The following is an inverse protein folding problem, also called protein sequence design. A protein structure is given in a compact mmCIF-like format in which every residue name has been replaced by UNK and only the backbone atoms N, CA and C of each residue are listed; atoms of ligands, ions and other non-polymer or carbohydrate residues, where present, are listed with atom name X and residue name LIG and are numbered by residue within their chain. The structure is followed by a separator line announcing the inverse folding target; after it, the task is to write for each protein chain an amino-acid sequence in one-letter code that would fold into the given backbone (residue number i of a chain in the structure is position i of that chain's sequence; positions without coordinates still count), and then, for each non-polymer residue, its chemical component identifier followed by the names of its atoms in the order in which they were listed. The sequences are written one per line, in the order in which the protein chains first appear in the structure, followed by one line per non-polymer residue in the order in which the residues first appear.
data_IF_710474304164
#
_entry.id   IF_710474304164
#
_cell.length_a   1.000
_cell.length_b   1.000
_cell.length_c   1.000
_cell.angle_alpha   90.00
_cell.angle_beta   90.00
_cell.angle_gamma   90.00
#
_symmetry.space_group_name_H-M   'P 1'
#
loop_
_entity.id
_entity.type
_entity.pdbx_description
1 polymer ?
#
# COMPACT_ATOMS: atom_id res chain seq x y z
N UNK A 1 -77.76 5.45 -1.41
CA UNK A 1 -78.54 6.24 -2.04
C UNK A 1 -78.02 6.25 -3.69
N UNK A 2 -78.06 5.79 -4.50
CA UNK A 2 -79.59 5.85 -5.22
C UNK A 2 -79.64 6.66 -5.78
N UNK A 3 -80.04 6.73 -7.29
CA UNK A 3 -80.11 5.52 -8.46
C UNK A 3 -80.13 6.79 -9.75
N UNK A 4 -79.88 5.74 -10.87
CA UNK A 4 -80.06 5.35 -11.85
C UNK A 4 -81.12 5.59 -13.03
N UNK A 5 -80.99 5.72 -13.82
CA UNK A 5 -81.94 6.15 -15.22
C UNK A 5 -83.61 5.58 -15.26
N UNK A 6 -84.63 6.25 -16.03
CA UNK A 6 -84.61 5.63 -17.25
C UNK A 6 -84.43 6.42 -18.55
N UNK A 7 -84.56 6.74 -20.00
CA UNK A 7 -84.95 5.57 -20.66
C UNK A 7 -86.72 5.77 -21.29
N UNK A 8 -87.05 6.75 -22.11
CA UNK A 8 -87.31 5.96 -23.26
C UNK A 8 -88.04 6.79 -24.59
N UNK A 9 -88.16 6.43 -25.57
CA UNK A 9 -88.98 6.27 -26.84
C UNK A 9 -89.69 7.51 -27.11
N UNK A 10 -89.81 7.82 -28.74
CA UNK A 10 -90.50 8.38 -29.44
C UNK A 10 -90.55 9.42 -30.15
N UNK A 11 -90.72 10.15 -31.65
CA UNK A 11 -91.64 9.26 -32.45
C UNK A 11 -91.15 9.32 -33.74
N UNK A 12 -91.88 8.70 -34.96
CA UNK A 12 -92.41 8.96 -36.70
C UNK A 12 -91.76 10.63 -36.76
N UNK A 13 -91.37 10.57 -38.41
CA UNK A 13 -92.11 11.20 -39.47
C UNK A 13 -91.77 10.33 -40.56
N UNK A 14 -92.58 9.87 -41.79
CA UNK A 14 -92.27 9.10 -43.37
C UNK A 14 -93.56 10.26 -44.48
N UNK A 15 -93.36 10.52 -45.27
CA UNK A 15 -93.42 10.05 -46.39
C UNK A 15 -92.68 10.56 -47.68
N UNK A 16 -92.33 10.42 -48.57
CA UNK A 16 -92.98 9.50 -49.78
C UNK A 16 -91.80 9.37 -51.37
N UNK A 17 -92.05 8.65 -51.87
CA UNK A 17 -92.50 8.61 -53.55
C UNK A 17 -92.47 7.45 -54.47
N UNK A 18 -93.55 7.05 -55.01
CA UNK A 18 -93.55 6.55 -56.19
C UNK A 18 -93.02 5.27 -56.78
N UNK A 19 -93.42 4.52 -57.05
CA UNK A 19 -93.44 3.43 -58.11
C UNK A 19 -93.82 3.67 -59.37
N UNK A 20 -93.15 2.84 -60.67
CA UNK A 20 -94.07 1.96 -61.18
C UNK A 20 -93.60 0.83 -61.89
N UNK A 21 -94.02 -0.32 -63.00
CA UNK A 21 -95.20 -0.97 -62.52
C UNK A 21 -94.86 -2.58 -62.80
N UNK A 22 -95.73 -3.83 -62.13
CA UNK A 22 -95.28 -4.92 -61.81
C UNK A 22 -95.95 -5.62 -63.29
N UNK A 23 -95.04 -6.65 -64.17
CA UNK A 23 -95.70 -7.87 -64.95
C UNK A 23 -95.36 -9.26 -64.39
N UNK A 24 -96.91 -9.55 -63.62
CA UNK A 24 -97.10 -10.91 -63.57
C UNK A 24 -96.46 -11.93 -64.99
N UNK A 25 -96.14 -13.19 -64.32
CA UNK A 25 -95.94 -14.28 -65.15
C UNK A 25 -96.06 -15.73 -64.73
N UNK A 26 -96.13 -16.64 -65.11
CA UNK A 26 -97.04 -18.20 -64.92
C UNK A 26 -96.52 -19.03 -64.10
N UNK A 27 -96.80 -20.04 -63.26
CA UNK A 27 -95.92 -20.87 -62.18
C UNK A 27 -95.55 -21.94 -62.80
N UNK A 28 -95.44 -22.51 -64.30
CA UNK A 28 -94.90 -23.47 -64.77
C UNK A 28 -93.72 -23.40 -65.90
N UNK A 29 -92.57 -22.48 -65.65
CA UNK A 29 -91.91 -22.93 -66.27
C UNK A 29 -89.94 -22.73 -65.15
N UNK A 30 -90.66 -22.72 -63.46
CA UNK A 30 -89.67 -22.82 -62.63
C UNK A 30 -88.64 -23.97 -62.57
N UNK A 31 -88.30 -24.80 -63.25
CA UNK A 31 -87.59 -25.76 -63.03
C UNK A 31 -86.56 -26.40 -63.90
N UNK A 32 -85.84 -25.45 -65.02
CA UNK A 32 -84.79 -25.71 -65.55
C UNK A 32 -83.43 -24.32 -65.44
N UNK A 33 -83.43 -23.57 -64.86
CA UNK A 33 -82.63 -22.35 -64.71
C UNK A 33 -81.64 -22.10 -63.43
N UNK A 34 -81.32 -23.35 -62.87
CA UNK A 34 -80.49 -23.37 -61.71
C UNK A 34 -79.10 -23.58 -60.97
N UNK A 35 -79.15 -24.80 -62.06
CA UNK A 35 -77.68 -25.34 -62.19
C UNK A 35 -76.35 -24.62 -62.63
N UNK A 36 -76.70 -23.82 -63.35
CA UNK A 36 -75.38 -23.17 -63.99
C UNK A 36 -74.80 -22.56 -63.34
N UNK A 37 -74.71 -21.89 -62.22
CA UNK A 37 -74.26 -20.58 -61.76
C UNK A 37 -73.36 -20.93 -60.41
N UNK A 38 -73.46 -22.13 -59.75
CA UNK A 38 -72.62 -23.20 -58.85
C UNK A 38 -71.41 -23.63 -59.60
N UNK A 39 -71.40 -23.83 -60.93
CA UNK A 39 -70.14 -23.91 -61.04
C UNK A 39 -68.61 -23.62 -61.14
N UNK A 40 -69.34 -22.36 -61.53
CA UNK A 40 -68.17 -20.89 -61.61
C UNK A 40 -67.84 -20.63 -60.03
N UNK A 41 -68.28 -20.58 -59.14
CA UNK A 41 -68.31 -20.26 -58.21
C UNK A 41 -67.12 -21.10 -57.34
N UNK A 42 -67.22 -22.25 -57.77
CA UNK A 42 -66.12 -23.55 -57.20
C UNK A 42 -64.19 -23.57 -57.32
N UNK A 43 -64.38 -22.71 -58.77
CA UNK A 43 -63.35 -22.78 -59.54
C UNK A 43 -62.95 -21.21 -58.80
N UNK A 44 -63.36 -20.70 -58.36
CA UNK A 44 -62.61 -19.58 -58.02
C UNK A 44 -62.38 -19.37 -56.70
N UNK A 45 -62.85 -20.32 -56.01
CA UNK A 45 -62.51 -20.50 -54.13
C UNK A 45 -61.21 -21.07 -54.25
N UNK A 46 -60.98 -22.24 -55.38
CA UNK A 46 -59.59 -23.15 -55.06
C UNK A 46 -58.22 -21.92 -55.38
N UNK A 47 -58.53 -21.17 -56.63
CA UNK A 47 -57.38 -20.12 -56.75
C UNK A 47 -57.29 -19.29 -55.84
N UNK A 48 -57.41 -19.23 -54.54
CA UNK A 48 -57.35 -18.02 -53.39
C UNK A 48 -56.54 -18.71 -52.39
N UNK A 49 -56.46 -19.96 -52.51
CA UNK A 49 -55.79 -20.67 -51.11
C UNK A 49 -54.73 -21.63 -51.27
N UNK A 50 -53.46 -20.69 -52.25
CA UNK A 50 -52.98 -21.34 -53.00
C UNK A 50 -51.71 -20.44 -52.48
N UNK A 51 -51.86 -20.43 -50.94
CA UNK A 51 -50.34 -19.27 -50.28
C UNK A 51 -49.47 -20.37 -49.53
N UNK A 52 -48.68 -20.27 -50.59
CA UNK A 52 -46.87 -21.36 -50.33
C UNK A 52 -46.63 -20.31 -48.79
N UNK A 53 -46.22 -21.04 -48.07
CA UNK A 53 -45.66 -20.24 -47.19
C UNK A 53 -44.38 -20.38 -47.86
N UNK A 54 -44.07 -19.02 -47.41
CA UNK A 54 -42.62 -17.80 -47.68
C UNK A 54 -41.59 -18.69 -46.55
N UNK A 55 -40.85 -19.72 -46.26
CA UNK A 55 -39.95 -19.80 -45.48
C UNK A 55 -39.39 -18.41 -45.00
N UNK A 56 -39.44 -17.66 -44.14
CA UNK A 56 -38.78 -16.56 -43.42
C UNK A 56 -37.33 -16.75 -43.53
N UNK A 57 -36.92 -16.19 -44.37
CA UNK A 57 -35.33 -16.57 -44.47
C UNK A 57 -34.75 -15.72 -43.29
N UNK A 58 -34.01 -17.07 -42.42
CA UNK A 58 -33.20 -16.75 -41.45
C UNK A 58 -32.83 -15.58 -41.22
N UNK A 59 -33.02 -13.86 -40.06
CA UNK A 59 -32.18 -12.92 -40.28
C UNK A 59 -30.71 -13.39 -40.43
N UNK A 60 -30.69 -12.27 -40.62
CA UNK A 60 -28.84 -12.38 -41.56
C UNK A 60 -28.09 -12.16 -39.61
N UNK A 61 -27.31 -12.84 -39.82
CA UNK A 61 -26.30 -13.60 -38.76
C UNK A 61 -25.67 -12.13 -37.76
N UNK A 62 -25.76 -11.96 -36.43
CA UNK A 62 -25.64 -10.20 -36.02
C UNK A 62 -23.83 -10.31 -36.08
N UNK A 63 -23.50 -9.39 -36.71
CA UNK A 63 -22.25 -8.61 -37.04
C UNK A 63 -21.55 -8.39 -35.33
N UNK A 64 -20.56 -9.48 -35.28
CA UNK A 64 -19.73 -9.09 -33.35
C UNK A 64 -18.29 -9.03 -33.86
N UNK A 65 -17.56 -8.48 -32.88
CA UNK A 65 -16.23 -8.62 -33.38
C UNK A 65 -15.42 -9.59 -32.24
N UNK A 66 -14.84 -10.66 -32.79
CA UNK A 66 -14.04 -11.48 -31.82
C UNK A 66 -12.53 -11.24 -31.25
N UNK A 67 -11.87 -11.62 -30.47
CA UNK A 67 -10.69 -11.64 -30.29
C UNK A 67 -10.14 -12.68 -29.54
N UNK A 68 -9.08 -13.20 -29.65
CA UNK A 68 -8.23 -14.01 -28.80
C UNK A 68 -7.29 -13.62 -27.88
N UNK A 69 -7.55 -13.47 -26.28
CA UNK A 69 -7.28 -12.87 -24.98
C UNK A 69 -5.74 -12.96 -25.39
N UNK A 70 -5.13 -11.70 -24.68
CA UNK A 70 -4.38 -11.31 -24.43
C UNK A 70 -3.17 -11.85 -23.92
N UNK A 71 -2.41 -12.84 -23.83
CA UNK A 71 -1.38 -13.40 -22.84
C UNK A 71 -0.19 -12.61 -22.45
N UNK A 72 -0.45 -11.77 -21.35
CA UNK A 72 0.61 -10.99 -20.94
C UNK A 72 0.91 -11.47 -19.45
N UNK A 73 2.28 -11.46 -19.08
CA UNK A 73 3.04 -11.92 -17.31
C UNK A 73 2.43 -10.53 -17.14
N UNK A 74 1.67 -10.27 -15.71
CA UNK A 74 1.56 -9.76 -14.87
C UNK A 74 1.67 -10.03 -13.05
N UNK A 75 2.57 -8.92 -12.64
CA UNK A 75 2.76 -8.86 -11.44
C UNK A 75 1.57 -8.20 -10.57
N UNK A 76 0.77 -8.98 -10.05
CA UNK A 76 -0.65 -8.63 -8.72
C UNK A 76 0.36 -7.75 -8.12
N UNK A 77 -0.54 -6.67 -7.90
CA UNK A 77 0.01 -5.51 -6.40
C UNK A 77 -1.12 -5.26 -5.48
N UNK A 78 -0.58 -5.42 -4.17
CA UNK A 78 -1.83 -5.47 -3.08
C UNK A 78 -1.77 -4.33 -2.44
N UNK A 79 -2.31 -3.31 -2.54
CA UNK A 79 -2.39 -1.63 -2.06
C UNK A 79 -2.82 -1.83 -0.64
N UNK A 80 -1.63 -1.16 0.31
CA UNK A 80 -1.82 -0.86 1.98
C UNK A 80 -1.88 0.94 1.79
N UNK A 81 -2.35 1.00 3.37
CA UNK A 81 -1.91 2.38 3.88
C UNK A 81 -0.86 2.66 5.18
N UNK A 82 0.17 3.32 5.13
CA UNK A 82 0.68 3.46 5.77
C UNK A 82 1.65 4.88 7.14
N UNK A 83 2.40 4.68 7.21
CA UNK A 83 3.05 6.25 7.75
C UNK A 83 4.74 5.65 7.46
N UNK A 84 5.51 7.17 6.95
CA UNK A 84 6.71 7.40 7.51
C UNK A 84 7.04 7.06 8.26
N UNK A 85 8.28 6.56 9.49
CA UNK A 85 8.67 6.47 10.33
C UNK A 85 10.62 6.72 10.42
N UNK A 86 10.96 7.09 11.57
CA UNK A 86 12.73 7.54 11.32
C UNK A 86 13.44 5.83 11.01
N UNK A 87 14.51 5.76 10.65
CA UNK A 87 15.09 4.29 10.75
C UNK A 87 15.89 4.28 12.25
N UNK A 88 15.88 4.98 12.98
CA UNK A 88 16.72 5.54 14.10
C UNK A 88 16.42 6.37 15.11
N UNK A 89 15.77 6.35 16.25
CA UNK A 89 15.36 7.53 16.86
C UNK A 89 15.99 7.70 17.98
N UNK A 90 16.85 8.24 18.12
CA UNK A 90 17.80 8.76 19.91
C UNK A 90 17.58 9.71 20.18
N UNK A 91 16.72 10.14 21.79
CA UNK A 91 16.47 10.96 22.45
C UNK A 91 18.38 11.36 23.38
N UNK A 92 18.61 12.37 23.37
CA UNK A 92 19.96 13.01 23.95
C UNK A 92 19.62 13.49 24.93
N UNK A 93 20.55 12.45 25.87
CA UNK A 93 20.46 12.79 27.76
C UNK A 93 21.73 13.11 28.35
N UNK A 94 22.15 14.13 29.06
CA UNK A 94 22.99 14.21 29.58
C UNK A 94 23.67 13.20 30.49
N UNK A 95 24.53 12.60 30.56
CA UNK A 95 25.65 11.68 31.33
C UNK A 95 26.07 12.39 32.59
N UNK A 96 26.01 13.41 33.09
CA UNK A 96 26.65 13.91 33.79
C UNK A 96 25.71 15.74 34.23
N UNK A 97 25.24 15.93 35.48
CA UNK A 97 24.46 16.35 35.76
C UNK A 97 25.45 18.44 35.78
N UNK A 98 24.54 19.09 36.00
CA UNK A 98 24.85 20.78 35.40
C UNK A 98 23.96 21.46 35.17
N UNK A 99 24.91 22.69 34.70
CA UNK A 99 24.16 23.90 34.04
C UNK A 99 24.28 23.82 32.69
N UNK A 100 23.27 24.17 32.05
CA UNK A 100 23.73 24.01 30.37
C UNK A 100 24.13 25.41 29.74
N UNK A 101 25.75 25.26 29.46
CA UNK A 101 26.29 26.89 29.36
C UNK A 101 25.75 27.29 27.43
N UNK A 102 25.43 26.08 26.85
CA UNK A 102 25.67 26.49 25.24
C UNK A 102 25.04 25.44 24.32
N UNK A 103 24.05 25.88 23.38
CA UNK A 103 23.55 25.51 22.53
C UNK A 103 24.44 25.56 21.13
N UNK A 104 24.65 24.44 20.46
CA UNK A 104 25.28 24.21 18.96
C UNK A 104 24.82 23.89 18.17
N UNK A 105 23.68 23.92 17.41
CA UNK A 105 23.03 23.59 16.50
C UNK A 105 21.63 24.52 16.39
N UNK A 106 21.06 24.51 15.01
CA UNK A 106 19.98 25.23 15.21
C UNK A 106 18.38 23.94 15.16
N UNK A 107 17.71 24.24 15.78
CA UNK A 107 15.91 23.66 15.73
C UNK A 107 15.85 23.15 14.67
N UNK A 108 15.35 21.83 14.17
CA UNK A 108 15.20 21.31 12.95
C UNK A 108 16.15 21.16 12.00
N UNK A 109 17.60 21.08 12.38
CA UNK A 109 18.65 21.15 11.58
C UNK A 109 19.13 19.77 11.21
N UNK A 110 20.30 19.64 9.99
CA UNK A 110 20.69 18.14 9.98
C UNK A 110 22.01 18.05 10.30
N UNK A 111 22.42 16.95 11.23
CA UNK A 111 23.27 16.99 12.60
C UNK A 111 24.01 15.83 11.62
N UNK A 112 25.56 15.75 12.03
CA UNK A 112 26.25 14.55 11.79
C UNK A 112 27.02 13.82 12.90
N UNK A 113 26.95 12.57 12.90
CA UNK A 113 26.96 11.67 14.43
C UNK A 113 28.90 12.37 14.79
N UNK A 114 28.80 12.70 15.72
CA UNK A 114 29.99 13.34 16.95
C UNK A 114 29.78 14.57 16.87
N UNK A 115 29.15 15.54 16.43
CA UNK A 115 28.50 17.01 16.40
C UNK A 115 28.61 17.52 17.56
N UNK A 116 29.04 18.62 18.12
CA UNK A 116 28.87 19.15 19.69
C UNK A 116 27.08 20.12 19.50
N UNK A 117 26.94 19.64 20.37
CA UNK A 117 25.27 20.05 20.75
C UNK A 117 24.77 20.81 21.39
N UNK A 118 25.16 20.09 22.68
CA UNK A 118 25.28 20.96 24.25
C UNK A 118 26.64 21.35 25.12
N UNK A 119 26.97 21.56 25.33
CA UNK A 119 27.97 22.50 26.38
C UNK A 119 27.39 22.50 28.06
N UNK A 120 27.89 21.13 29.43
CA UNK A 120 27.39 21.84 30.38
C UNK A 120 28.66 22.24 30.77
N UNK A 121 28.68 23.04 32.00
CA UNK A 121 29.47 23.88 32.78
C UNK A 121 30.60 22.64 32.91
N UNK A 122 31.69 22.88 32.69
CA UNK A 122 33.37 22.14 32.89
C UNK A 122 34.13 22.32 34.04
N UNK A 123 33.58 23.75 34.87
CA UNK A 123 34.71 23.86 35.93
C UNK A 123 34.45 23.21 37.11
N UNK A 124 33.68 22.26 37.48
CA UNK A 124 33.71 21.77 38.28
C UNK A 124 34.27 20.03 38.23
N UNK A 125 34.13 19.63 36.98
CA UNK A 125 34.96 18.41 36.34
C UNK A 125 36.38 18.63 36.19
N UNK A 126 36.42 19.90 35.49
CA UNK A 126 38.16 19.94 35.51
C UNK A 126 38.92 20.71 36.50
N UNK A 127 38.16 20.92 37.77
CA UNK A 127 38.90 20.38 38.82
C UNK A 127 38.67 19.45 39.69
N UNK A 128 37.93 18.68 39.28
CA UNK A 128 37.87 17.00 39.76
C UNK A 128 38.83 16.31 39.40
N UNK A 129 39.20 16.61 38.18
CA UNK A 129 40.02 15.96 37.22
C UNK A 129 41.47 16.56 37.95
N UNK A 130 41.91 17.79 38.05
CA UNK A 130 42.85 18.71 38.60
C UNK A 130 43.27 17.61 39.91
N UNK A 131 42.62 17.67 40.61
CA UNK A 131 42.21 16.42 41.89
C UNK A 131 42.94 15.71 41.93
N UNK A 132 41.92 14.69 41.17
CA UNK A 132 42.64 13.40 40.68
C UNK A 132 43.98 12.76 40.46
N UNK A 133 44.80 14.28 39.21
CA UNK A 133 45.85 14.30 38.98
C UNK A 133 47.11 14.19 39.64
N UNK A 134 46.68 15.36 41.01
CA UNK A 134 47.86 15.56 42.09
C UNK A 134 47.94 14.55 42.89
N UNK A 135 46.54 13.84 42.95
CA UNK A 135 46.52 12.80 44.26
C UNK A 135 47.62 11.19 43.05
N UNK A 136 47.44 11.35 41.34
CA UNK A 136 48.54 10.42 41.12
C UNK A 136 49.83 10.83 40.96
N UNK A 137 50.01 12.02 40.93
CA UNK A 137 51.68 12.37 41.08
C UNK A 137 52.04 12.09 42.40
N UNK A 138 51.13 12.34 43.62
CA UNK A 138 51.46 11.97 45.19
C UNK A 138 51.75 10.41 45.04
N UNK A 139 50.72 9.21 44.39
CA UNK A 139 50.88 7.73 44.56
C UNK A 139 52.42 7.86 43.62
N UNK A 140 52.66 8.43 42.41
CA UNK A 140 54.02 8.06 42.00
C UNK A 140 55.13 8.05 42.65
N UNK A 141 54.96 8.81 43.37
CA UNK A 141 56.45 9.88 43.78
C UNK A 141 56.15 8.89 45.17
N UNK A 142 54.83 8.24 46.10
CA UNK A 142 55.29 7.04 47.13
C UNK A 142 55.82 5.94 46.36
N UNK A 143 55.63 5.41 45.40
CA UNK A 143 55.92 4.44 44.82
C UNK A 143 57.55 4.69 44.39
N UNK A 144 58.10 5.70 43.31
CA UNK A 144 59.69 6.13 43.66
C UNK A 144 60.32 5.90 44.91
N UNK A 145 59.94 6.12 45.96
CA UNK A 145 60.40 6.38 47.60
C UNK A 145 60.43 4.54 47.58
N UNK A 146 59.23 4.09 47.59
CA UNK A 146 58.99 2.66 48.17
C UNK A 146 60.21 1.91 47.44
N UNK A 147 60.14 2.11 45.94
CA UNK A 147 61.26 1.41 44.99
C UNK A 147 62.60 2.02 45.08
N UNK A 148 62.93 3.15 46.00
CA UNK A 148 64.61 3.05 45.96
C UNK A 148 64.94 3.15 47.88
N UNK A 149 63.97 2.76 48.51
CA UNK A 149 63.78 2.26 50.11
C UNK A 149 64.76 0.50 49.70
N UNK A 150 63.65 -0.18 49.07
CA UNK A 150 63.94 -1.82 48.89
C UNK A 150 65.31 -1.48 48.12
N UNK A 151 65.46 -0.91 47.13
CA UNK A 151 66.86 -1.23 46.11
C UNK A 151 68.22 -0.90 47.02
N UNK A 152 67.94 -0.29 47.99
CA UNK A 152 68.81 0.46 48.99
C UNK A 152 69.18 -0.64 49.91
N UNK A 153 68.09 -0.98 50.32
CA UNK A 153 68.31 -2.37 51.34
C UNK A 153 68.63 -3.70 50.92
N UNK A 154 67.84 -4.31 49.36
CA UNK A 154 68.46 -5.17 49.14
C UNK A 154 70.29 -5.16 48.43
N UNK A 155 70.67 -3.96 48.20
CA UNK A 155 72.18 -4.18 48.45
C UNK A 155 72.91 -4.29 49.90
N UNK A 156 72.00 -3.48 50.94
CA UNK A 156 73.05 -4.07 52.80
C UNK A 156 72.73 -5.03 52.53
N UNK A 157 72.08 -6.18 52.06
CA UNK A 157 72.05 -7.30 52.68
C UNK A 157 72.65 -8.57 52.31
N UNK A 158 73.76 -7.67 51.27
CA UNK A 158 74.78 -8.67 51.05
C UNK A 158 75.98 -8.63 52.10
N UNK A 159 76.01 -7.20 52.74
CA UNK A 159 76.97 -7.02 53.47
C UNK A 159 76.21 -7.36 54.78
N UNK A 160 75.51 -8.01 55.37
CA UNK A 160 74.95 -8.54 56.51
C UNK A 160 74.01 -7.25 57.28
N UNK A 161 73.80 -6.45 57.06
CA UNK A 161 73.49 -5.39 57.34
C UNK A 161 71.78 -4.92 57.91
N UNK A 162 71.36 -5.67 56.92
CA UNK A 162 69.78 -5.48 57.18
C UNK A 162 69.05 -7.19 56.95
N UNK A 163 67.94 -7.10 58.28
CA UNK A 163 67.30 -8.40 58.19
C UNK A 163 66.10 -9.06 57.04
N UNK A 164 66.31 -10.12 57.16
CA UNK A 164 64.86 -10.26 56.08
C UNK A 164 63.71 -9.76 56.15
N UNK A 165 62.99 -9.77 57.90
CA UNK A 165 61.89 -9.03 57.72
C UNK A 165 61.58 -7.55 57.49
N UNK A 166 62.94 -7.07 57.26
CA UNK A 166 62.75 -5.78 56.99
C UNK A 166 62.83 -5.59 55.52
N UNK A 167 63.11 -6.64 54.77
CA UNK A 167 63.40 -6.53 53.42
C UNK A 167 61.62 -6.91 52.99
N UNK A 168 61.00 -7.85 53.41
CA UNK A 168 59.70 -8.39 53.25
C UNK A 168 58.69 -7.28 53.71
N UNK A 169 58.79 -6.21 54.58
CA UNK A 169 57.98 -5.26 54.92
C UNK A 169 58.33 -4.25 54.18
N UNK A 170 59.67 -3.98 53.23
CA UNK A 170 59.58 -3.09 52.27
C UNK A 170 59.09 -3.73 50.44
N UNK A 171 59.16 -4.85 50.05
CA UNK A 171 58.34 -5.49 49.25
C UNK A 171 56.59 -5.16 49.94
N UNK A 172 56.23 -5.59 50.70
CA UNK A 172 54.93 -4.98 51.07
C UNK A 172 54.82 -3.59 51.08
N UNK A 173 55.79 -2.48 51.25
CA UNK A 173 55.14 -1.01 50.96
C UNK A 173 55.47 -0.87 49.80
N UNK A 174 56.48 -1.50 48.55
CA UNK A 174 56.43 -1.18 47.52
C UNK A 174 55.28 -1.69 46.77
N UNK A 175 54.47 -3.11 46.94
CA UNK A 175 53.33 -3.83 46.29
C UNK A 175 52.09 -2.59 46.65
N UNK A 176 52.13 -2.36 48.08
CA UNK A 176 50.35 -1.36 48.23
C UNK A 176 51.12 0.07 47.73
N UNK A 177 52.57 0.76 47.70
CA UNK A 177 52.70 1.84 46.41
C UNK A 177 52.14 1.99 45.46
N UNK A 178 52.47 0.76 44.85
CA UNK A 178 52.10 0.20 42.97
C UNK A 178 50.11 0.17 42.95
N UNK A 179 49.62 -0.43 44.03
CA UNK A 179 48.30 -0.66 44.20
C UNK A 179 47.62 0.90 44.14
N UNK A 180 48.01 1.36 44.71
CA UNK A 180 47.86 2.48 45.32
C UNK A 180 48.00 4.14 43.66
N UNK A 181 49.06 3.60 43.10
CA UNK A 181 48.78 4.42 42.20
C UNK A 181 48.31 4.09 41.12
N UNK A 182 47.87 2.20 40.98
CA UNK A 182 47.11 2.06 39.86
C UNK A 182 45.26 2.47 40.26
N UNK A 183 45.25 2.56 41.58
CA UNK A 183 43.66 3.07 41.93
C UNK A 183 44.04 4.32 41.74
N UNK A 184 44.69 5.46 41.99
CA UNK A 184 45.04 6.48 41.79
C UNK A 184 44.67 7.22 40.35
N UNK A 185 45.42 6.29 39.09
CA UNK A 185 45.35 6.08 37.68
C UNK A 185 43.62 5.94 37.18
N UNK A 186 42.93 4.69 37.77
CA UNK A 186 41.72 4.56 37.65
C UNK A 186 40.96 5.67 37.89
N UNK A 187 40.97 6.79 38.97
CA UNK A 187 40.37 7.42 39.66
C UNK A 187 40.67 9.02 38.38
N UNK A 188 41.78 9.02 38.16
CA UNK A 188 42.10 10.12 36.95
C UNK A 188 41.27 9.64 35.45
N UNK A 189 41.33 8.72 35.14
CA UNK A 189 40.51 7.85 33.83
C UNK A 189 39.07 8.04 33.94
N UNK A 190 38.39 7.73 35.49
CA UNK A 190 37.39 8.35 35.56
C UNK A 190 36.94 9.88 35.68
N UNK A 191 37.68 10.34 35.74
CA UNK A 191 37.54 11.90 35.93
C UNK A 191 37.49 12.56 34.63
N UNK A 192 38.59 12.52 33.65
CA UNK A 192 38.40 12.03 32.59
C UNK A 192 37.54 12.01 31.66
N UNK A 193 36.65 10.71 31.90
CA UNK A 193 35.66 10.43 31.29
C UNK A 193 34.16 11.43 31.94
N UNK A 194 34.50 12.15 32.85
CA UNK A 194 32.99 12.82 33.24
C UNK A 194 33.01 14.20 32.27
N UNK A 195 34.53 14.51 32.35
CA UNK A 195 35.17 15.54 31.90
C UNK A 195 34.66 15.96 30.62
N UNK A 196 34.62 14.68 29.78
CA UNK A 196 33.78 14.60 28.38
C UNK A 196 32.79 14.36 28.59
N UNK A 197 31.96 14.08 28.84
CA UNK A 197 30.83 13.74 29.29
C UNK A 197 29.77 15.63 29.37
N UNK A 198 30.59 16.29 29.54
CA UNK A 198 30.29 17.64 29.20
C UNK A 198 30.30 18.05 28.18
N UNK A 199 30.51 17.73 27.55
CA UNK A 199 30.33 17.92 25.59
C UNK A 199 29.79 16.56 24.69
N UNK A 200 28.31 17.00 24.72
CA UNK A 200 27.23 16.04 24.48
C UNK A 200 27.36 16.58 23.16
N UNK A 201 27.30 15.41 22.35
CA UNK A 201 28.02 15.09 20.75
C UNK A 201 26.70 13.92 20.02
N UNK A 202 26.19 14.31 18.70
CA UNK A 202 25.31 13.68 18.83
C UNK A 202 25.65 11.82 18.34
N UNK A 203 24.82 11.16 18.65
CA UNK A 203 25.26 9.82 18.96
C UNK A 203 24.89 8.68 17.32
N UNK A 204 24.45 9.37 16.59
CA UNK A 204 24.07 8.97 15.71
C UNK A 204 23.84 10.59 14.66
N UNK A 205 23.97 10.02 13.45
CA UNK A 205 23.37 11.66 12.31
C UNK A 205 22.00 11.74 12.21
N UNK A 206 21.08 12.25 11.50
CA UNK A 206 19.80 12.76 11.41
C UNK A 206 19.41 13.92 11.34
N UNK A 207 18.04 14.35 11.38
CA UNK A 207 17.11 15.40 11.86
C UNK A 207 17.02 15.40 12.99
N UNK A 208 17.64 16.59 13.77
CA UNK A 208 17.47 17.15 15.47
C UNK A 208 15.97 17.93 15.74
N UNK A 209 15.49 17.89 16.16
CA UNK A 209 14.02 18.02 16.56
C UNK A 209 14.26 19.76 17.23
N UNK A 210 13.65 20.48 18.36
CA UNK A 210 13.61 21.38 19.20
C UNK A 210 14.36 20.95 20.36
N UNK A 211 15.29 21.77 20.74
CA UNK A 211 15.91 22.04 21.92
C UNK A 211 15.11 22.08 23.03
N UNK A 212 14.56 21.20 23.98
CA UNK A 212 13.94 20.88 25.22
C UNK A 212 14.23 21.91 26.77
N UNK A 213 15.82 22.15 26.38
CA UNK A 213 16.76 22.96 27.61
C UNK A 213 16.92 24.13 26.76
N UNK A 214 17.11 25.40 26.84
CA UNK A 214 18.06 26.39 26.60
C UNK A 214 19.46 26.38 27.99
N UNK A 215 20.01 27.54 27.45
CA UNK A 215 21.19 27.59 28.02
C UNK A 215 21.23 28.39 29.49
N UNK A 216 21.86 28.23 30.49
CA UNK A 216 20.83 28.59 32.42
C UNK A 216 20.43 27.86 32.97
N UNK A 217 19.76 26.62 32.12
CA UNK A 217 19.07 25.60 33.11
C UNK A 217 19.50 24.75 33.13
N UNK A 218 19.51 24.27 34.43
CA UNK A 218 20.46 22.70 35.03
C UNK A 218 19.51 21.69 34.88
N UNK A 219 20.02 20.47 34.16
CA UNK A 219 19.77 19.30 33.61
C UNK A 219 20.69 18.30 34.80
N UNK A 220 19.34 17.30 34.94
CA UNK A 220 19.84 15.76 35.52
C UNK A 220 20.66 14.83 34.71
N UNK A 221 21.93 14.61 35.18
CA UNK A 221 22.59 13.43 34.47
C UNK A 221 21.96 12.19 35.19
N UNK A 222 22.19 11.36 34.09
CA UNK A 222 21.45 9.65 34.34
C UNK A 222 21.65 8.78 33.05
N UNK A 223 22.03 7.65 33.79
CA UNK A 223 22.19 7.17 32.64
C UNK A 223 19.92 5.89 32.57
N UNK A 224 20.21 5.47 31.21
CA UNK A 224 18.44 5.25 30.91
C UNK A 224 17.76 6.63 31.49
N UNK A 225 16.91 6.25 31.74
CA UNK A 225 15.38 7.05 31.66
C UNK A 225 15.43 8.34 32.70
N UNK A 226 16.59 8.25 33.52
CA UNK A 226 16.46 9.32 34.79
C UNK A 226 17.18 10.81 34.11
N UNK A 227 18.14 10.41 33.04
CA UNK A 227 18.64 11.75 32.52
C UNK A 227 17.62 12.92 31.99
N UNK A 228 17.94 13.96 31.99
CA UNK A 228 16.41 15.46 30.95
C UNK A 228 16.64 14.84 29.89
N UNK A 229 15.48 14.89 29.19
CA UNK A 229 15.67 15.08 27.56
C UNK A 229 16.30 16.24 27.28
N UNK A 230 17.41 16.28 25.97
CA UNK A 230 17.74 17.83 25.70
C UNK A 230 17.05 18.02 24.26
N UNK A 231 16.98 16.95 23.84
CA UNK A 231 16.51 16.87 22.41
C UNK A 231 16.15 15.51 21.59
N UNK A 232 16.04 15.24 20.49
CA UNK A 232 15.77 13.98 20.17
C UNK A 232 15.99 14.23 18.25
N UNK A 233 17.37 12.99 17.84
CA UNK A 233 17.21 12.92 16.72
C UNK A 233 17.31 11.62 15.93
N UNK A 234 16.31 12.03 14.74
CA UNK A 234 15.47 11.11 13.64
C UNK A 234 16.59 11.04 12.64
N UNK A 235 17.09 9.65 12.30
CA UNK A 235 18.01 9.01 11.35
C UNK A 235 16.91 9.16 10.59
N UNK A 236 16.87 10.25 9.24
CA UNK A 236 15.90 9.89 7.81
C UNK A 236 16.21 9.39 6.83
N UNK A 237 17.53 9.27 6.50
CA UNK A 237 18.05 8.39 5.63
C UNK A 237 18.63 6.73 6.06
N UNK A 238 18.63 5.84 5.92
CA UNK A 238 17.09 5.31 5.30
C UNK A 238 15.50 5.46 6.01
N UNK A 239 14.80 5.92 5.42
CA UNK A 239 13.31 5.87 5.79
C UNK A 239 12.95 4.46 6.00
N UNK A 240 12.04 4.15 7.12
CA UNK A 240 11.02 3.15 7.02
C UNK A 240 9.74 3.63 6.67
N UNK A 241 9.13 3.10 6.26
CA UNK A 241 7.30 3.24 5.88
C UNK A 241 6.73 1.73 6.88
N UNK A 242 6.01 2.01 7.63
CA UNK A 242 5.08 0.79 8.87
C UNK A 242 3.85 0.90 8.11
N UNK A 243 2.64 0.16 7.60
CA UNK A 243 1.79 -0.60 7.33
C UNK A 243 0.68 -1.47 7.80
N UNK A 244 -0.09 -1.90 8.50
CA UNK A 244 -0.41 -3.08 8.48
C UNK A 244 -1.63 -3.60 7.61
N UNK A 245 -1.11 -5.06 7.63
CA UNK A 245 -1.92 -5.82 6.74
C UNK A 245 -2.84 -6.70 7.11
N UNK A 246 -3.71 -7.21 6.47
CA UNK A 246 -4.90 -7.78 6.58
C UNK A 246 -4.04 -9.25 7.19
N UNK A 247 -4.85 -10.69 7.75
CA UNK A 247 -4.06 -11.50 7.84
C UNK A 247 -4.28 -12.47 6.60
N UNK A 248 -5.79 -12.43 6.26
CA UNK A 248 -5.67 -13.18 4.69
C UNK A 248 -4.82 -12.68 3.28
N UNK A 249 -4.28 -11.52 3.67
CA UNK A 249 -3.60 -11.00 2.51
C UNK A 249 -2.13 -11.19 2.44
N UNK A 250 -1.41 -11.34 3.83
CA UNK A 250 -0.32 -12.27 4.22
C UNK A 250 -0.33 -13.58 4.30
N UNK A 251 -1.77 -14.70 5.13
CA UNK A 251 -1.51 -15.51 4.42
C UNK A 251 -1.39 -15.77 2.81
N UNK A 252 -2.38 -14.84 2.11
CA UNK A 252 -1.83 -15.26 0.40
C UNK A 252 -0.22 -14.95 0.34
N UNK A 253 -0.37 -13.87 0.49
CA UNK A 253 1.42 -13.57 0.24
C UNK A 253 2.58 -14.95 0.32
N UNK A 254 2.39 -15.15 1.56
CA UNK A 254 3.26 -16.40 2.28
C UNK A 254 3.21 -17.97 1.66
N UNK A 255 1.59 -17.98 1.40
CA UNK A 255 1.62 -19.55 0.23
C UNK A 255 2.52 -19.04 -1.02
N UNK A 256 2.14 -18.04 -1.24
CA UNK A 256 2.60 -17.93 -2.91
C UNK A 256 4.53 -17.51 -2.89
N UNK A 257 4.94 -17.49 -1.46
CA UNK A 257 6.09 -16.70 -1.20
C UNK A 257 7.38 -18.03 -1.29
N UNK A 258 8.14 -18.29 -2.58
CA UNK A 258 8.94 -19.59 -2.34
C UNK A 258 10.12 -19.51 -1.55
N UNK A 259 11.11 -20.21 -0.67
CA UNK A 259 12.10 -20.22 -0.33
C UNK A 259 13.23 -19.95 -1.01
N UNK A 260 13.95 -18.71 -0.67
CA UNK A 260 14.88 -17.77 -1.33
C UNK A 260 14.62 -16.85 -2.00
N UNK A 261 13.25 -16.87 -2.80
CA UNK A 261 12.82 -15.35 -3.23
C UNK A 261 13.26 -13.87 -2.76
N UNK A 262 13.72 -13.16 -3.47
CA UNK A 262 13.97 -11.87 -3.55
C UNK A 262 12.72 -11.10 -2.68
N UNK A 263 13.11 -9.83 -1.94
CA UNK A 263 12.36 -9.21 -1.36
C UNK A 263 11.26 -8.80 -2.10
N UNK A 264 9.83 -8.80 -1.48
CA UNK A 264 8.94 -7.71 -2.45
C UNK A 264 9.52 -6.37 -2.89
N UNK A 265 8.87 -6.20 -3.90
CA UNK A 265 9.26 -4.25 -4.26
C UNK A 265 8.25 -3.77 -3.20
N UNK A 266 8.51 -2.80 -3.16
CA UNK A 266 7.76 -1.53 -2.60
C UNK A 266 7.33 -0.79 -3.63
N UNK A 267 6.10 0.11 -4.05
CA UNK A 267 5.87 1.17 -3.84
C UNK A 267 5.19 1.85 -3.56
N UNK A 268 5.35 3.11 -3.06
CA UNK A 268 4.41 4.28 -2.69
C UNK A 268 4.49 5.78 -2.88
N UNK A 269 3.40 5.88 -2.98
CA UNK A 269 2.66 6.89 -3.22
C UNK A 269 1.99 8.46 -2.22
N UNK A 270 2.47 9.17 -2.40
CA UNK A 270 2.00 10.38 -1.41
C UNK A 270 0.29 10.94 -1.72
N UNK A 271 0.23 11.95 -0.77
CA UNK A 271 -1.58 12.37 -1.31
C UNK A 271 -1.83 13.51 -2.21
N UNK A 272 -0.77 14.46 -2.44
CA UNK A 272 -0.27 14.63 -3.33
C UNK A 272 0.21 14.05 -4.91
N UNK A 273 0.44 13.49 -5.07
CA UNK A 273 1.30 12.64 -6.30
C UNK A 273 0.04 11.88 -7.13
N UNK A 274 0.32 11.63 -7.92
CA UNK A 274 -0.82 10.98 -9.28
C UNK A 274 -0.11 9.57 -9.23
N UNK A 275 1.27 9.22 -9.40
CA UNK A 275 1.83 8.21 -9.25
C UNK A 275 2.95 7.54 -8.34
N UNK A 276 2.86 6.20 -8.13
CA UNK A 276 4.07 5.45 -7.65
C UNK A 276 5.33 5.79 -7.39
N UNK A 277 5.90 7.02 -7.09
CA UNK A 277 7.12 7.72 -7.48
C UNK A 277 8.23 6.89 -6.11
N UNK A 278 7.45 6.43 -4.83
CA UNK A 278 8.51 6.38 -4.25
C UNK A 278 8.91 5.00 -4.24
N UNK A 279 10.27 4.48 -4.74
CA UNK A 279 10.45 2.98 -4.60
C UNK A 279 11.50 2.48 -3.38
N UNK A 280 10.83 1.58 -2.99
CA UNK A 280 11.44 0.78 -1.47
C UNK A 280 11.34 -1.08 -1.97
N UNK A 281 11.36 -2.11 -0.34
CA UNK A 281 11.79 -3.04 -0.54
C UNK A 281 11.38 -3.26 1.03
N UNK A 282 10.33 -4.63 0.89
CA UNK A 282 9.74 -5.37 2.42
C UNK A 282 11.14 -5.68 2.99
N UNK A 283 11.18 -5.37 4.24
CA UNK A 283 12.50 -5.41 4.91
C UNK A 283 11.97 -6.64 6.03
N UNK A 284 11.09 -6.10 6.49
CA UNK A 284 10.39 -6.82 8.08
C UNK A 284 8.78 -7.00 7.93
N UNK A 285 7.94 -7.89 8.48
CA UNK A 285 7.24 -8.68 8.56
C UNK A 285 7.10 -8.97 10.37
N UNK A 286 6.11 -8.48 11.13
CA UNK A 286 5.89 -8.94 12.27
C UNK A 286 6.13 -10.55 12.59
N UNK A 287 6.26 -11.52 13.57
CA UNK A 287 6.45 -12.50 14.01
C UNK A 287 4.67 -12.64 14.95
N UNK A 288 4.37 -11.81 15.00
CA UNK A 288 2.99 -11.81 16.13
C UNK A 288 1.68 -10.95 14.98
N UNK A 289 0.44 -11.53 15.24
CA UNK A 289 -0.36 -10.55 14.62
C UNK A 289 -1.14 -9.72 15.86
N UNK A 290 -1.42 -8.73 15.71
CA UNK A 290 -2.28 -7.93 16.70
C UNK A 290 -3.61 -8.44 16.74
N UNK A 291 -3.59 -9.30 17.95
CA UNK A 291 -4.90 -9.78 18.34
C UNK A 291 -6.04 -9.38 18.86
N UNK A 292 -6.25 -7.96 18.70
CA UNK A 292 -7.28 -6.56 18.93
C UNK A 292 -7.96 -6.25 17.21
N UNK A 293 -6.74 -6.28 16.35
CA UNK A 293 -7.17 -5.88 15.09
C UNK A 293 -7.02 -6.41 13.77
N UNK A 294 -6.53 -7.77 14.08
CA UNK A 294 -6.36 -9.05 13.13
C UNK A 294 -5.36 -8.73 11.97
N UNK A 295 -4.16 -8.10 12.71
CA UNK A 295 -3.83 -7.20 11.39
C UNK A 295 -2.10 -7.49 11.47
N UNK A 296 -1.41 -7.86 10.61
CA UNK A 296 -0.26 -7.65 11.01
C UNK A 296 0.77 -6.69 10.20
N UNK A 297 1.71 -6.06 11.10
CA UNK A 297 2.75 -5.21 10.74
C UNK A 297 3.67 -5.28 10.24
N UNK A 298 3.44 -4.79 8.74
CA UNK A 298 4.97 -4.89 8.01
C UNK A 298 5.92 -3.22 8.14
N UNK A 299 6.95 -3.59 7.75
CA UNK A 299 7.92 -2.42 7.42
C UNK A 299 8.47 -2.71 5.83
N UNK A 300 8.56 -1.63 5.33
CA UNK A 300 9.57 -1.24 4.01
C UNK A 300 10.63 -0.75 4.37
N UNK A 301 11.56 -0.44 3.80
CA UNK A 301 12.96 0.66 3.72
C UNK A 301 12.79 1.28 2.35
N UNK A 302 13.02 2.30 2.49
CA UNK A 302 13.20 3.85 1.21
C UNK A 302 14.68 4.37 1.36
N UNK A 303 15.13 4.80 0.26
CA UNK A 303 16.27 5.68 0.08
C UNK A 303 15.95 6.87 0.27
N UNK A 304 16.28 7.81 1.06
CA UNK A 304 15.75 8.87 0.95
C UNK A 304 16.79 10.39 1.06
N UNK A 305 17.34 10.10 0.04
CA UNK A 305 18.85 11.11 0.24
C UNK A 305 18.79 12.85 0.40
N UNK A 306 17.17 12.90 -0.22
CA UNK A 306 17.02 14.30 -0.46
C UNK A 306 16.50 15.13 1.30
N UNK A 307 15.84 13.71 1.95
CA UNK A 307 15.45 14.02 3.16
C UNK A 307 13.95 14.80 3.37
N UNK A 308 13.46 14.77 1.99
CA UNK A 308 11.77 15.03 1.28
C UNK A 308 10.96 14.54 2.56
N UNK A 309 11.24 12.97 2.24
CA UNK A 309 10.23 12.04 3.22
C UNK A 309 10.46 12.82 4.77
N UNK A 310 9.55 13.49 5.43
CA UNK A 310 9.63 12.81 6.82
C UNK A 310 8.30 11.93 7.90
N UNK A 311 9.27 11.51 8.84
CA UNK A 311 8.25 10.73 9.48
C UNK A 311 7.18 11.56 10.17
N UNK A 312 6.16 10.43 10.08
CA UNK A 312 4.38 10.99 10.10
C UNK A 312 3.62 11.19 8.96
N UNK A 313 4.66 11.58 8.21
CA UNK A 313 3.56 11.51 6.74
C UNK A 313 2.73 10.02 6.28
N UNK A 314 1.70 10.28 5.79
CA UNK A 314 1.18 9.17 5.31
C UNK A 314 1.73 8.93 3.72
N UNK A 315 1.51 7.82 3.33
CA UNK A 315 1.28 7.14 2.11
C UNK A 315 0.37 6.32 1.76
N UNK A 316 0.31 5.68 0.34
CA UNK A 316 -0.27 4.61 -0.03
C UNK A 316 0.58 3.50 -0.89
N UNK A 317 1.23 2.70 -0.05
CA UNK A 317 1.71 1.65 -0.90
C UNK A 317 1.57 0.66 -1.20
N UNK A 318 2.05 0.02 -2.67
CA UNK A 318 1.31 -1.22 -3.15
C UNK A 318 2.91 -2.09 -3.06
N UNK A 319 2.77 -3.25 -2.95
CA UNK A 319 3.41 -4.34 -2.68
C UNK A 319 3.17 -5.25 -3.63
N UNK A 320 4.22 -6.11 -4.24
CA UNK A 320 4.34 -6.60 -5.29
C UNK A 320 3.97 -8.10 -4.89
N UNK A 321 2.98 -8.31 -5.36
CA UNK A 321 2.85 -10.18 -4.98
C UNK A 321 3.89 -11.03 -5.54
N UNK A 322 4.61 -11.86 -4.89
CA UNK A 322 4.89 -13.15 -5.23
C UNK A 322 4.94 -13.66 -6.30
N UNK A 323 6.05 -13.30 -7.64
CA UNK A 323 5.79 -14.13 -8.92
C UNK A 323 4.75 -12.85 -9.97
N UNK A 324 5.60 -13.23 -10.87
CA UNK A 324 4.90 -12.83 -11.95
C UNK A 324 4.20 -13.68 -12.87
N UNK A 325 2.73 -13.68 -12.91
CA UNK A 325 1.82 -15.06 -13.52
C UNK A 325 1.88 -14.38 -15.00
N UNK A 326 1.56 -15.09 -15.51
CA UNK A 326 1.27 -15.58 -17.31
C UNK A 326 -0.41 -15.70 -17.10
N UNK A 327 -1.17 -14.19 -17.37
CA UNK A 327 -2.64 -14.07 -17.22
C UNK A 327 -3.33 -13.61 -18.92
N UNK A 328 -4.49 -14.15 -18.90
CA UNK A 328 -5.42 -13.95 -19.87
C UNK A 328 -5.89 -12.52 -19.99
N UNK A 329 -5.27 -11.45 -20.80
CA UNK A 329 -6.54 -10.63 -20.38
C UNK A 329 -7.21 -10.44 -21.84
N UNK A 330 -8.66 -9.82 -21.20
CA UNK A 330 -9.89 -9.22 -21.98
C UNK A 330 -10.28 -8.17 -21.22
N UNK A 331 -10.95 -7.24 -22.60
CA UNK A 331 -11.86 -5.67 -21.76
C UNK A 331 -12.69 -6.30 -21.55
N UNK A 332 -12.83 -5.48 -20.13
CA UNK A 332 -14.04 -4.95 -19.05
C UNK A 332 -15.45 -5.44 -19.44
N UNK A 333 -15.40 -4.90 -20.94
CA UNK A 333 -16.60 -4.56 -21.14
C UNK A 333 -17.28 -5.51 -21.94
N UNK A 334 -16.49 -6.78 -22.30
CA UNK A 334 -16.98 -7.98 -22.77
C UNK A 334 -17.12 -9.00 -21.55
N UNK A 335 -17.34 -8.59 -20.15
CA UNK A 335 -17.52 -9.51 -19.08
C UNK A 335 -18.96 -9.22 -18.69
N UNK A 336 -19.86 -9.97 -19.44
CA UNK A 336 -21.31 -10.32 -18.88
C UNK A 336 -21.38 -10.87 -17.63
N UNK A 337 -22.72 -10.37 -17.12
CA UNK A 337 -23.49 -11.56 -15.59
C UNK A 337 -24.46 -11.59 -15.75
N UNK A 338 -24.55 -12.95 -15.98
CA UNK A 338 -25.39 -14.04 -16.03
C UNK A 338 -26.19 -14.47 -14.79
N UNK A 339 -27.28 -13.99 -14.27
CA UNK A 339 -27.86 -13.99 -13.24
C UNK A 339 -26.86 -13.75 -11.69
N UNK A 340 -26.38 -14.81 -11.08
CA UNK A 340 -25.46 -14.22 -10.17
C UNK A 340 -23.38 -15.02 -11.44
N UNK A 341 -23.52 -15.36 -12.24
CA UNK A 341 -22.51 -15.76 -12.44
C UNK A 341 -21.72 -14.68 -13.50
N UNK A 342 -20.16 -14.89 -13.76
CA UNK A 342 -19.59 -13.56 -14.46
C UNK A 342 -19.33 -14.89 -15.76
N UNK A 343 -19.63 -14.27 -17.00
CA UNK A 343 -19.65 -15.41 -18.00
C UNK A 343 -18.94 -14.11 -19.12
N UNK A 344 -18.14 -14.69 -19.70
CA UNK A 344 -17.96 -14.64 -21.37
C UNK A 344 -18.41 -15.05 -22.81
N UNK A 345 -18.91 -14.63 -23.36
CA UNK A 345 -19.22 -14.87 -25.02
C UNK A 345 -18.22 -15.40 -25.78
N UNK A 346 -18.20 -16.64 -26.33
CA UNK A 346 -17.24 -17.06 -26.69
C UNK A 346 -17.94 -17.74 -28.71
N UNK A 347 -17.07 -18.01 -29.35
CA UNK A 347 -17.50 -18.56 -30.63
C UNK A 347 -16.81 -19.75 -31.28
N UNK A 348 -17.78 -20.83 -31.13
CA UNK A 348 -17.09 -22.18 -31.50
C UNK A 348 -16.89 -22.10 -33.17
N UNK A 349 -15.78 -23.46 -33.44
CA UNK A 349 -16.27 -23.45 -34.56
C UNK A 349 -16.99 -23.50 -35.95
N UNK A 350 -18.45 -23.18 -35.79
CA UNK A 350 -19.86 -23.73 -36.37
C UNK A 350 -20.31 -21.90 -36.61
N UNK A 351 -19.52 -20.60 -35.65
CA UNK A 351 -19.77 -19.38 -35.79
C UNK A 351 -20.86 -19.35 -34.80
N UNK A 352 -21.30 -20.25 -33.57
CA UNK A 352 -22.29 -20.39 -32.60
C UNK A 352 -21.70 -19.58 -31.19
N UNK A 353 -22.69 -18.54 -30.80
CA UNK A 353 -22.41 -18.37 -29.26
C UNK A 353 -22.36 -19.03 -28.62
N UNK A 354 -21.39 -19.57 -27.19
CA UNK A 354 -21.13 -20.14 -26.23
C UNK A 354 -20.82 -19.59 -25.24
N UNK A 355 -21.87 -19.35 -23.91
CA UNK A 355 -21.48 -18.93 -23.06
C UNK A 355 -20.69 -19.32 -22.08
N UNK A 356 -19.47 -19.03 -22.21
CA UNK A 356 -18.47 -19.97 -20.71
C UNK A 356 -18.67 -18.96 -19.07
N UNK A 357 -18.65 -19.72 -18.58
CA UNK A 357 -18.82 -19.13 -17.04
C UNK A 357 -17.03 -18.68 -16.52
N UNK A 358 -16.44 -17.83 -16.36
CA UNK A 358 -15.51 -17.33 -16.10
C UNK A 358 -15.61 -16.95 -14.44
N UNK A 359 -13.54 -17.36 -13.70
CA UNK A 359 -13.12 -16.54 -12.64
C UNK A 359 -12.05 -15.19 -13.27
N UNK A 360 -12.80 -13.91 -12.14
CA UNK A 360 -12.31 -12.72 -12.52
C UNK A 360 -10.98 -12.85 -11.92
N UNK A 361 -10.24 -11.71 -11.97
CA UNK A 361 -8.78 -11.15 -11.31
C UNK A 361 -9.37 -9.80 -11.01
N UNK A 362 -8.01 -9.38 -11.13
CA UNK A 362 -7.84 -7.53 -11.27
C UNK A 362 -7.89 -6.74 -12.60
N UNK A 363 -8.35 -5.46 -12.50
CA UNK A 363 -8.06 -4.84 -13.82
C UNK A 363 -6.84 -4.22 -13.68
N UNK A 364 -6.13 -4.63 -15.16
CA UNK A 364 -4.99 -3.54 -15.29
C UNK A 364 -4.73 -3.49 -16.92
N UNK A 365 -5.09 -1.81 -16.76
CA UNK A 365 -4.65 -1.34 -18.08
C UNK A 365 -5.85 -1.20 -18.60
N UNK A 366 -7.28 -0.65 -17.96
CA UNK A 366 -8.69 -0.98 -18.43
C UNK A 366 -8.98 -2.53 -18.77
N UNK A 367 -8.04 -3.41 -18.51
CA UNK A 367 -8.16 -5.38 -18.85
C UNK A 367 -8.15 -5.83 -18.14
N UNK A 368 -9.02 -6.79 -17.72
CA UNK A 368 -10.05 -7.43 -17.01
C UNK A 368 -9.01 -9.00 -16.91
N UNK A 369 -8.24 -9.09 -16.00
CA UNK A 369 -7.46 -10.80 -15.89
C UNK A 369 -8.54 -11.63 -15.76
N UNK A 370 -8.55 -12.81 -16.07
CA UNK A 370 -9.03 -14.03 -16.40
C UNK A 370 -8.51 -15.49 -15.86
N UNK A 371 -8.98 -15.49 -14.33
CA UNK A 371 -8.16 -16.60 -13.30
C UNK A 371 -8.54 -18.37 -14.34
N UNK A 372 -9.78 -18.55 -14.58
CA UNK A 372 -10.04 -19.68 -15.03
C UNK A 372 -11.21 -19.64 -15.90
N UNK A 373 -11.94 -20.58 -16.82
CA UNK A 373 -12.75 -20.60 -17.68
C UNK A 373 -12.92 -20.35 -19.36
N UNK A 374 -11.51 -19.89 -19.43
CA UNK A 374 -11.26 -19.53 -20.98
C UNK A 374 -9.60 -19.76 -21.10
N UNK A 375 -8.97 -20.47 -22.51
CA UNK A 375 -8.40 -20.78 -22.91
C UNK A 375 -7.28 -19.54 -24.20
N UNK A 376 -5.93 -19.32 -24.18
CA UNK A 376 -5.30 -18.63 -25.24
C UNK A 376 -5.72 -18.82 -26.60
N UNK A 377 -6.43 -19.46 -26.95
CA UNK A 377 -6.83 -19.56 -28.30
C UNK A 377 -8.68 -19.57 -28.41
N UNK A 378 -9.47 -19.22 -27.22
CA UNK A 378 -10.62 -18.83 -26.97
C UNK A 378 -11.04 -18.05 -28.45
N UNK A 379 -11.94 -17.58 -29.10
CA UNK A 379 -12.15 -16.50 -29.73
C UNK A 379 -13.39 -16.03 -28.44
N UNK A 380 -12.93 -15.04 -28.49
CA UNK A 380 -14.29 -14.10 -27.33
C UNK A 380 -14.73 -12.89 -27.86
N UNK A 381 -15.60 -12.80 -27.55
CA UNK A 381 -16.69 -11.57 -28.46
C UNK A 381 -16.11 -10.27 -27.62
N UNK A 382 -15.67 -9.33 -27.93
CA UNK A 382 -15.39 -8.14 -27.87
C UNK A 382 -16.11 -6.91 -27.45
N UNK A 383 -17.05 -6.44 -29.13
CA UNK A 383 -17.97 -5.87 -29.27
C UNK A 383 -19.63 -6.62 -29.76
N UNK A 384 -20.56 -6.26 -30.12
CA UNK A 384 -21.92 -6.78 -30.27
C UNK A 384 -22.39 -7.66 -29.31
N UNK A 385 -21.92 -7.83 -28.10
CA UNK A 385 -22.29 -8.73 -27.16
C UNK A 385 -23.55 -8.57 -26.63
N UNK A 386 -24.41 -7.46 -26.90
CA UNK A 386 -25.58 -7.42 -26.72
C UNK A 386 -26.50 -8.13 -28.32
N UNK A 387 -25.83 -8.04 -29.30
CA UNK A 387 -26.72 -8.94 -30.30
C UNK A 387 -26.12 -10.14 -30.06
N UNK A 388 -24.94 -10.89 -29.22
CA UNK A 388 -24.59 -11.99 -29.42
C UNK A 388 -25.91 -13.13 -28.24
N UNK A 389 -26.55 -13.30 -28.81
CA UNK A 389 -27.32 -14.14 -28.31
C UNK A 389 -26.75 -15.75 -27.86
N UNK A 390 -26.90 -16.21 -26.78
CA UNK A 390 -26.13 -17.57 -26.31
C UNK A 390 -26.93 -18.31 -27.28
N UNK A 391 -26.14 -19.32 -28.06
CA UNK A 391 -27.25 -20.17 -28.83
C UNK A 391 -27.08 -20.27 -30.47
N UNK A 392 -27.17 -18.44 -29.96
CA UNK A 392 -27.25 -18.01 -32.14
C UNK A 392 -25.65 -18.02 -32.69
N UNK A 393 -26.35 -17.64 -34.00
CA UNK A 393 -25.13 -17.88 -34.85
C UNK A 393 -24.79 -16.78 -35.21
N UNK A 394 -23.59 -15.90 -35.28
CA UNK A 394 -23.16 -15.18 -35.79
C UNK A 394 -22.20 -14.50 -36.87
N UNK A 395 -22.02 -13.61 -37.37
CA UNK A 395 -21.33 -13.36 -38.33
C UNK A 395 -19.57 -12.53 -37.48
N UNK A 396 -18.99 -13.59 -37.10
CA UNK A 396 -17.11 -12.76 -36.21
C UNK A 396 -16.75 -12.01 -37.37
N UNK A 397 -15.87 -11.03 -37.32
CA UNK A 397 -15.27 -10.20 -37.55
C UNK A 397 -13.97 -10.17 -36.89
N UNK A 398 -12.74 -10.58 -36.92
CA UNK A 398 -11.56 -10.69 -35.96
C UNK A 398 -10.93 -9.21 -35.59
N UNK A 399 -11.11 -8.98 -34.92
CA UNK A 399 -10.67 -7.58 -34.07
C UNK A 399 -8.97 -7.95 -33.46
N UNK A 400 -8.54 -7.16 -32.56
CA UNK A 400 -7.42 -7.02 -31.47
C UNK A 400 -7.76 -6.45 -30.59
N UNK A 401 -7.53 -6.95 -29.92
CA UNK A 401 -7.09 -6.69 -28.01
C UNK A 401 -6.00 -5.84 -27.78
N UNK A 402 -5.83 -4.45 -28.00
CA UNK A 402 -4.63 -3.72 -27.53
C UNK A 402 -5.04 -2.87 -25.85
N UNK A 403 -4.04 -2.90 -25.13
CA UNK A 403 -4.46 -2.37 -23.85
C UNK A 403 -4.38 -0.94 -24.11
N UNK A 404 -5.60 -0.54 -23.75
CA UNK A 404 -6.03 1.14 -24.18
C UNK A 404 -4.52 1.62 -22.82
N UNK A 405 -3.48 2.74 -23.54
CA UNK A 405 -3.18 3.58 -22.84
C UNK A 405 -3.82 4.96 -22.53
N UNK A 406 -4.25 4.22 -20.83
CA UNK A 406 -5.28 6.15 -20.32
C UNK A 406 -6.29 6.74 -21.40
N UNK A 407 -7.41 6.23 -21.30
CA UNK A 407 -8.20 7.20 -21.53
C UNK A 407 -8.21 7.99 -20.33
N UNK A 408 -7.82 9.72 -20.69
CA UNK A 408 -8.22 10.36 -19.79
C UNK A 408 -9.13 10.09 -18.97
N UNK A 409 -9.15 10.10 -17.39
CA UNK A 409 -10.03 10.59 -16.56
C UNK A 409 -10.45 12.04 -16.52
N UNK A 410 -11.55 12.71 -16.51
CA UNK A 410 -11.93 13.81 -16.79
C UNK A 410 -11.56 14.52 -15.67
N UNK A 411 -10.91 14.87 -15.63
CA UNK A 411 -10.22 16.13 -14.32
C UNK A 411 -11.10 16.80 -13.81
N UNK A 412 -11.53 16.07 -12.40
CA UNK A 412 -12.69 16.52 -11.19
C UNK A 412 -12.03 17.77 -11.18
N UNK A 413 -12.57 18.99 -11.33
CA UNK A 413 -11.94 20.08 -10.69
C UNK A 413 -12.04 20.32 -9.32
N UNK A 414 -10.82 20.70 -8.65
CA UNK A 414 -11.00 21.08 -7.35
C UNK A 414 -12.02 21.83 -6.89
N UNK A 415 -12.98 21.92 -6.42
CA UNK A 415 -14.14 23.00 -6.12
C UNK A 415 -13.12 23.81 -4.73
N UNK A 416 -12.66 25.15 -5.13
CA UNK A 416 -12.13 26.16 -4.87
C UNK A 416 -13.24 26.76 -3.40
N UNK A 417 -13.17 25.88 -1.97
CA UNK A 417 -13.49 26.52 -0.90
C UNK A 417 -12.99 28.03 -0.31
N UNK A 418 -13.53 28.76 -1.16
CA UNK A 418 -13.28 30.00 -0.69
C UNK A 418 -13.42 30.65 0.76
N UNK A 419 -12.57 30.68 1.45
CA UNK A 419 -12.20 30.74 2.78
C UNK A 419 -12.60 32.17 2.86
N UNK A 420 -13.82 32.65 2.85
CA UNK A 420 -14.39 34.12 3.56
C UNK A 420 -14.05 34.60 4.60
N UNK A 421 -13.07 35.22 4.85
CA UNK A 421 -12.65 35.85 5.46
C UNK A 421 -13.35 37.33 5.92
N UNK A 422 -14.09 37.01 6.74
CA UNK A 422 -14.69 38.50 7.26
C UNK A 422 -13.59 39.49 7.66
N UNK A 423 -14.05 40.74 7.86
CA UNK A 423 -13.27 41.85 8.08
C UNK A 423 -13.45 42.02 9.93
#
# INVERSE_FOLDING_TARGET
MNMIAPIDTTQNVVPDASHPPVKRWTRWQKRTAIIVPIAIAGVIGVKLFDHSDAVAAAPPPAPVTIATPLVREISEWDDYVGRFAPSRTVEVRPRVAGEVTGVHFRDGEVVKQGQLLFTIDSRPFAAALAEARANEASAQSALVLARNDLGRATRLIADDAVSAGEIDALRGKLQAAQAALAAAQARVRARALDMSFTQIRAPIGGRISDRRVDPGNQVAGGEGTGGTVLTTINALDPIYFTFDGSEALFLKTQRNRQPGAAAPAVEIQLQDETSHRWKGKLDFTDNGLDTHSGTIRGRAVLPNPGLFLTPGMFGNMRLASAGTKPALLVPDDAVQTDQARKILLTVDANNVVTPKPVTLGAVVDGMRVIRSGVGPNDRIIIKGTQMAMPGAKVAPTVGKIAASASADAPAAQPIAGEATLSK
#
